data_IF_984329560795
#
_entry.id   IF_984329560795
#
_cell.length_a   1.000
_cell.length_b   1.000
_cell.length_c   1.000
_cell.angle_alpha   90.00
_cell.angle_beta   90.00
_cell.angle_gamma   90.00
#
_symmetry.space_group_name_H-M   'P 1'
#
loop_
_entity.id
_entity.type
_entity.pdbx_description
1 polymer ?
#
# COMPACT_ATOMS: atom_id res chain seq x y z
N UNK A 1 10.00 -14.85 4.41
CA UNK A 1 8.53 -14.50 3.15
C UNK A 1 9.49 -13.07 2.82
N UNK A 2 9.32 -12.38 1.60
CA UNK A 2 9.58 -11.19 1.55
C UNK A 2 8.44 -10.13 1.74
N UNK A 3 8.98 -8.91 2.70
CA UNK A 3 7.90 -8.03 2.67
C UNK A 3 7.99 -7.03 2.01
N UNK A 4 6.77 -6.32 1.44
CA UNK A 4 6.72 -5.24 0.70
C UNK A 4 6.75 -3.79 1.47
N UNK A 5 7.22 -3.33 1.04
CA UNK A 5 6.80 -1.76 1.72
C UNK A 5 6.65 -0.44 0.25
N UNK A 6 5.05 -0.10 0.78
CA UNK A 6 4.97 1.17 -0.04
C UNK A 6 4.30 2.17 0.44
N UNK A 7 5.60 3.51 0.41
CA UNK A 7 5.14 4.71 0.75
C UNK A 7 4.40 5.39 -0.18
N UNK A 8 3.80 6.47 0.11
CA UNK A 8 2.71 7.45 -0.72
C UNK A 8 2.24 8.36 -0.05
N UNK A 9 2.58 9.60 -1.23
CA UNK A 9 1.98 10.98 -0.76
C UNK A 9 0.86 11.33 -1.60
N UNK A 10 -0.19 11.52 -0.93
CA UNK A 10 -1.47 11.63 -1.52
C UNK A 10 -1.90 13.13 -1.76
N UNK A 11 -2.49 13.65 -3.15
CA UNK A 11 -3.11 15.05 -2.62
C UNK A 11 -4.74 15.53 -1.58
N UNK A 12 -4.05 15.97 -0.80
CA UNK A 12 -5.35 16.39 0.71
C UNK A 12 -6.72 16.90 -0.29
N UNK A 13 -7.19 16.23 -1.42
CA UNK A 13 -8.77 16.64 -1.47
C UNK A 13 -9.11 15.49 -2.31
N UNK A 14 -10.30 15.42 -2.73
CA UNK A 14 -11.35 13.90 -3.26
C UNK A 14 -10.59 12.72 -3.59
N UNK A 15 -9.64 13.05 -4.57
CA UNK A 15 -8.26 12.16 -5.11
C UNK A 15 -8.15 10.90 -3.76
N UNK A 16 -7.80 11.29 -2.83
CA UNK A 16 -7.49 10.59 -1.55
C UNK A 16 -8.25 9.78 -0.99
N UNK A 17 -9.93 10.35 -0.72
CA UNK A 17 -10.92 9.23 -0.65
C UNK A 17 -10.88 8.13 -2.08
N UNK A 18 -10.89 8.53 -2.94
CA UNK A 18 -10.81 7.96 -4.49
C UNK A 18 -9.91 6.58 -4.24
N UNK A 19 -8.56 6.94 -3.90
CA UNK A 19 -7.66 5.91 -3.41
C UNK A 19 -8.17 4.78 -2.64
N UNK A 20 -8.88 5.78 -1.06
CA UNK A 20 -8.86 4.63 -0.15
C UNK A 20 -10.20 3.64 -0.62
N UNK A 21 -10.81 4.50 -1.46
CA UNK A 21 -12.18 3.66 -1.62
C UNK A 21 -12.16 2.21 -2.74
N UNK A 22 -10.71 2.53 -3.41
CA UNK A 22 -10.29 1.09 -4.38
C UNK A 22 -9.52 0.32 -3.50
N UNK A 23 -8.55 0.59 -2.68
CA UNK A 23 -7.65 -0.21 -1.45
C UNK A 23 -9.34 -0.86 -0.99
N UNK A 24 -9.67 -0.40 -0.78
CA UNK A 24 -11.07 -0.80 0.03
C UNK A 24 -11.15 -2.17 -0.77
N UNK A 25 -11.96 -2.04 -1.67
CA UNK A 25 -12.84 -2.82 -2.69
C UNK A 25 -11.67 -3.86 -2.94
N UNK A 26 -10.86 -3.72 -3.69
CA UNK A 26 -9.58 -4.54 -3.69
C UNK A 26 -9.35 -5.65 -2.83
N UNK A 27 -9.43 -5.44 -1.34
CA UNK A 27 -9.24 -6.24 0.10
C UNK A 27 -10.33 -6.76 -0.40
N UNK A 28 -12.05 -6.58 0.15
CA UNK A 28 -13.11 -7.50 0.22
C UNK A 28 -13.29 -8.21 -1.02
N UNK A 29 -12.73 -7.72 -2.45
CA UNK A 29 -12.70 -8.54 -3.73
C UNK A 29 -11.59 -9.73 -3.68
N UNK A 30 -10.50 -9.58 -2.74
CA UNK A 30 -9.30 -10.48 -2.76
C UNK A 30 -9.67 -11.68 -1.40
N UNK A 31 -10.81 -11.59 -1.03
CA UNK A 31 -11.00 -12.38 0.78
C UNK A 31 -9.84 -11.69 1.54
N UNK A 32 -9.21 -10.44 1.60
CA UNK A 32 -7.89 -10.05 2.47
C UNK A 32 -8.47 -9.18 3.32
N UNK A 33 -9.05 -10.14 4.07
CA UNK A 33 -9.82 -8.72 5.54
C UNK A 33 -8.39 -8.88 6.60
N UNK A 34 -7.38 -7.69 6.53
CA UNK A 34 -6.55 -8.14 7.26
C UNK A 34 -5.49 -7.51 7.06
N UNK A 35 -4.86 -7.85 5.98
CA UNK A 35 -3.00 -7.92 5.55
C UNK A 35 -2.40 -6.75 5.32
N UNK A 36 -2.41 -5.34 5.97
CA UNK A 36 -1.94 -4.27 6.02
C UNK A 36 -1.87 -3.19 6.87
N UNK A 37 -1.35 -3.12 7.86
CA UNK A 37 -1.09 -1.90 9.06
C UNK A 37 -1.13 -0.77 7.66
N UNK A 38 -2.01 0.13 7.70
CA UNK A 38 -2.05 1.11 7.11
C UNK A 38 -1.86 2.26 7.90
N UNK A 39 -0.63 3.18 8.12
CA UNK A 39 -0.49 4.43 8.25
C UNK A 39 -0.84 5.44 6.98
N UNK A 40 -1.40 6.15 7.50
CA UNK A 40 -1.85 7.32 6.65
C UNK A 40 -1.37 7.45 5.01
N UNK A 41 0.32 7.26 5.06
CA UNK A 41 1.02 6.95 4.04
C UNK A 41 2.25 5.92 3.95
N UNK A 42 1.94 5.03 4.76
CA UNK A 42 2.69 3.53 4.32
C UNK A 42 1.75 2.95 4.38
N UNK A 43 2.05 1.39 3.73
CA UNK A 43 0.98 0.16 3.24
C UNK A 43 2.21 -0.91 3.44
N UNK A 44 2.34 -1.86 4.65
CA UNK A 44 3.61 -2.63 4.75
C UNK A 44 2.50 -4.42 4.49
N UNK A 45 3.07 -4.86 3.58
CA UNK A 45 2.26 -6.05 3.07
C UNK A 45 3.16 -7.22 2.58
N UNK A 46 3.15 -8.71 3.25
CA UNK A 46 3.39 -9.78 2.52
C UNK A 46 3.34 -9.97 0.86
N UNK A 47 2.31 -9.73 0.26
CA UNK A 47 1.55 -9.67 -0.62
C UNK A 47 2.14 -8.74 -1.77
N UNK A 48 3.82 -9.40 -2.83
CA UNK A 48 3.93 -8.40 -3.79
C UNK A 48 2.14 -7.73 -5.00
N UNK A 49 1.50 -8.59 -5.51
CA UNK A 49 0.43 -8.07 -5.97
C UNK A 49 -0.16 -6.80 -5.33
N UNK A 50 -0.53 -7.00 -3.76
CA UNK A 50 -1.28 -5.73 -2.91
C UNK A 50 -0.03 -4.48 -3.24
N UNK A 51 0.96 -4.54 -3.41
CA UNK A 51 1.97 -3.85 -2.88
C UNK A 51 1.82 -2.91 -4.65
N UNK A 52 2.13 -3.46 -5.57
CA UNK A 52 2.49 -3.25 -6.80
C UNK A 52 0.90 -2.51 -6.71
N UNK A 53 -0.47 -3.01 -6.75
CA UNK A 53 -1.49 -2.45 -6.56
C UNK A 53 -1.72 -1.04 -5.72
N UNK A 54 -1.48 -0.82 -5.11
CA UNK A 54 -1.49 0.12 -4.09
C UNK A 54 -0.35 1.29 -4.51
N UNK A 55 0.37 1.06 -5.37
CA UNK A 55 1.24 2.09 -6.09
C UNK A 55 0.79 2.63 -6.82
N UNK A 56 0.21 1.78 -8.06
CA UNK A 56 -0.69 1.59 -9.08
C UNK A 56 -1.82 2.74 -8.97
N UNK A 57 -2.39 2.78 -8.17
CA UNK A 57 -3.68 3.77 -7.37
C UNK A 57 -3.18 5.19 -6.82
N UNK A 58 -2.21 4.97 -5.93
CA UNK A 58 -2.02 5.87 -5.73
C UNK A 58 -1.40 7.58 -6.72
N UNK A 59 0.00 6.30 -7.97
CA UNK A 59 -0.09 7.23 -9.02
C UNK A 59 -0.94 7.75 -9.53
N UNK A 60 -2.13 6.81 -9.97
CA UNK A 60 -3.37 7.22 -10.57
C UNK A 60 -4.51 8.23 -10.26
N UNK A 61 -4.37 8.77 -9.19
CA UNK A 61 -4.87 9.66 -8.11
C UNK A 61 -3.65 11.03 -8.21
N UNK A 62 -2.51 10.83 -8.71
CA UNK A 62 -1.65 11.94 -8.68
C UNK A 62 -0.77 12.09 -7.82
N UNK A 63 -0.72 10.79 -7.36
CA UNK A 63 0.54 10.95 -5.92
C UNK A 63 1.88 10.42 -6.01
N UNK A 64 2.32 10.88 -5.19
CA UNK A 64 3.98 9.62 -5.11
C UNK A 64 3.72 8.63 -4.68
N UNK A 65 4.63 7.75 -5.13
CA UNK A 65 4.21 6.46 -4.66
C UNK A 65 5.85 5.25 -5.01
N UNK A 66 6.63 4.70 -4.01
CA UNK A 66 7.36 3.94 -4.24
C UNK A 66 7.37 2.77 -4.00
N UNK A 67 7.56 1.10 -4.15
CA UNK A 67 7.36 -0.23 -3.58
C UNK A 67 9.08 -0.21 -3.05
N UNK A 68 9.28 -0.49 -2.18
CA UNK A 68 10.31 -1.19 -1.60
C UNK A 68 10.23 -2.55 -1.14
N UNK A 69 11.19 -3.50 -2.18
CA UNK A 69 11.17 -4.93 -1.12
C UNK A 69 12.44 -4.75 0.48
N UNK A 70 11.41 -5.15 1.39
CA UNK A 70 11.88 -4.58 2.76
C UNK A 70 12.59 -5.65 3.45
N UNK A 71 13.88 -5.70 4.05
CA UNK A 71 14.75 -6.37 5.00
C UNK A 71 14.33 -5.73 6.22
N UNK A 72 14.00 -6.60 7.56
CA UNK A 72 14.14 -6.22 9.00
C UNK A 72 15.38 -6.13 9.29
N UNK A 73 15.76 -5.19 9.97
CA UNK A 73 17.06 -4.82 10.43
C UNK A 73 17.37 -5.18 12.03
N UNK A 74 15.89 -5.25 12.57
CA UNK A 74 16.37 -5.68 14.02
C UNK A 74 16.18 -7.50 13.88
N UNK A 75 15.92 -8.05 13.09
CA UNK A 75 16.25 -9.63 13.13
C UNK A 75 17.64 -9.82 12.85
N UNK A 76 18.42 -8.45 12.76
CA UNK A 76 19.64 -9.13 12.68
C UNK A 76 20.25 -8.89 13.93
N UNK A 77 21.50 -9.98 14.79
CA UNK A 77 21.79 -9.94 16.21
C UNK A 77 22.67 -9.28 16.28
#
# INVERSE_FOLDING_TARGET
MAKYLVEYDLPADSRRLRFYRRIKRYLEDSGRSGTGWSTQSVVVTESEAFAWEVYRQARRVGGVAHVYEARRLDDEP
#
